data_IF_349077492658
#
_entry.id   IF_349077492658
#
_cell.length_a   1.000
_cell.length_b   1.000
_cell.length_c   1.000
_cell.angle_alpha   90.00
_cell.angle_beta   90.00
_cell.angle_gamma   90.00
#
_symmetry.space_group_name_H-M   'P 1'
#
loop_
_entity.id
_entity.type
_entity.pdbx_description
1 polymer ?
#
# COMPACT_ATOMS: atom_id res chain seq x y z
N UNK A 1 -6.35 6.52 -9.15
CA UNK A 1 -5.55 6.22 -8.04
C UNK A 1 -6.36 5.75 -6.89
N UNK A 2 -5.39 6.07 -5.56
CA UNK A 2 -5.83 5.67 -4.55
C UNK A 2 -6.78 7.00 -3.82
N UNK A 3 -7.82 6.54 -3.60
CA UNK A 3 -8.54 7.23 -2.93
C UNK A 3 -7.91 8.12 -1.41
N UNK A 4 -7.11 7.49 -0.92
CA UNK A 4 -6.43 8.15 -0.03
C UNK A 4 -5.11 9.35 -0.88
N UNK A 5 -4.88 9.16 -1.52
CA UNK A 5 -4.34 9.92 -2.46
C UNK A 5 -4.96 10.64 -3.49
N UNK A 6 -6.12 10.26 -3.55
CA UNK A 6 -6.91 11.55 -4.43
C UNK A 6 -7.54 12.61 -3.37
N UNK A 7 -7.53 12.24 -1.96
CA UNK A 7 -8.47 12.98 -1.11
C UNK A 7 -6.77 13.71 -0.47
N UNK A 8 -5.76 13.60 -0.52
CA UNK A 8 -4.44 14.36 -0.03
C UNK A 8 -4.25 15.13 -1.45
N UNK A 9 -4.34 14.97 -2.49
CA UNK A 9 -4.22 16.02 -3.49
C UNK A 9 -5.58 17.07 -3.45
N UNK A 10 -6.39 16.72 -3.06
CA UNK A 10 -7.91 17.76 -3.17
C UNK A 10 -7.55 18.72 -2.02
N UNK A 11 -7.20 18.35 -0.37
CA UNK A 11 -7.28 18.99 0.77
C UNK A 11 -5.85 19.60 1.01
N UNK A 12 -4.97 19.32 -0.06
CA UNK A 12 -3.60 20.09 0.30
C UNK A 12 -3.74 21.64 0.28
N UNK A 13 -4.26 21.82 -1.18
CA UNK A 13 -4.68 23.81 -1.17
C UNK A 13 -5.51 24.22 0.15
N UNK A 14 -6.32 23.02 0.92
CA UNK A 14 -7.24 23.65 1.36
C UNK A 14 -6.74 24.02 3.36
N UNK A 15 -6.45 22.48 3.70
CA UNK A 15 -6.09 22.08 5.09
C UNK A 15 -4.60 21.30 5.17
N UNK A 16 -3.88 22.08 5.44
CA UNK A 16 -2.56 21.74 5.33
C UNK A 16 -2.20 20.35 6.92
N UNK A 17 -3.03 20.88 8.45
CA UNK A 17 -2.86 20.18 8.82
C UNK A 17 -3.44 18.84 8.91
N UNK A 18 -4.50 18.92 8.01
CA UNK A 18 -5.28 17.20 7.32
C UNK A 18 -4.33 16.69 6.66
N UNK A 19 -3.51 17.47 5.92
CA UNK A 19 -2.81 16.68 4.71
C UNK A 19 -1.46 16.12 5.64
N UNK A 20 -0.95 16.50 6.97
CA UNK A 20 -0.16 16.20 7.29
C UNK A 20 -0.21 14.96 8.34
N UNK A 21 -1.56 14.75 8.92
CA UNK A 21 -1.77 13.64 9.36
C UNK A 21 -2.11 12.56 8.70
N UNK A 22 -2.74 12.65 7.60
CA UNK A 22 -2.56 11.92 6.34
C UNK A 22 -1.40 11.42 6.23
N UNK A 23 -0.70 11.64 5.77
CA UNK A 23 1.32 11.88 5.42
C UNK A 23 1.81 10.91 6.83
N UNK A 24 1.44 11.11 7.87
CA UNK A 24 2.05 10.22 9.18
C UNK A 24 0.80 8.92 8.81
N UNK A 25 -0.07 8.84 8.71
CA UNK A 25 -0.50 7.51 8.86
C UNK A 25 -0.36 6.35 7.63
N UNK A 26 0.20 7.14 6.42
CA UNK A 26 0.53 6.31 5.28
C UNK A 26 2.58 6.17 5.79
N UNK A 27 2.87 6.83 6.34
CA UNK A 27 4.27 6.16 7.01
C UNK A 27 4.27 5.38 8.31
N UNK A 28 3.64 5.45 8.83
CA UNK A 28 3.29 4.25 9.87
C UNK A 28 2.96 3.06 9.27
N UNK A 29 2.03 2.93 8.16
CA UNK A 29 1.56 2.16 7.57
C UNK A 29 3.00 1.04 6.82
N UNK A 30 3.57 1.81 5.61
CA UNK A 30 4.55 1.63 5.21
C UNK A 30 5.50 1.16 6.27
N UNK A 31 5.91 1.66 7.42
CA UNK A 31 6.47 0.94 8.39
C UNK A 31 6.40 -0.51 9.31
N UNK A 32 5.00 -0.70 9.37
CA UNK A 32 4.35 -1.88 9.85
C UNK A 32 4.52 -3.13 8.60
N UNK A 33 4.23 -2.30 7.49
CA UNK A 33 4.60 -3.25 6.08
C UNK A 33 5.88 -3.28 5.88
N UNK A 34 6.71 -2.52 6.13
CA UNK A 34 8.74 -2.46 6.42
C UNK A 34 9.02 -3.93 7.43
N UNK A 35 8.60 -3.72 8.60
CA UNK A 35 8.99 -4.37 9.72
C UNK A 35 8.48 -5.93 8.69
N UNK A 36 7.28 -6.43 8.89
CA UNK A 36 6.85 -7.67 8.48
C UNK A 36 7.52 -8.10 7.12
N UNK A 37 7.65 -7.67 6.51
CA UNK A 37 8.80 -8.01 4.87
C UNK A 37 10.75 -8.10 5.49
N UNK A 38 10.78 -7.31 6.15
CA UNK A 38 12.01 -7.77 7.19
C UNK A 38 11.97 -8.77 7.71
N UNK A 39 11.15 -9.51 8.79
CA UNK A 39 11.46 -10.70 9.52
C UNK A 39 10.82 -11.85 8.33
N UNK A 40 10.15 -12.00 7.36
CA UNK A 40 9.80 -13.04 6.36
C UNK A 40 11.32 -13.16 5.62
N UNK A 41 12.12 -11.86 5.48
CA UNK A 41 13.24 -12.33 4.70
C UNK A 41 14.26 -12.58 5.66
N UNK A 42 14.25 -12.43 6.47
CA UNK A 42 15.02 -12.97 7.59
C UNK A 42 15.25 -14.83 7.60
N UNK A 43 13.42 -15.14 7.64
CA UNK A 43 13.28 -16.61 7.80
C UNK A 43 13.35 -17.22 6.55
N UNK A 44 13.82 -16.17 5.06
CA UNK A 44 13.96 -16.53 3.96
C UNK A 44 12.79 -16.89 3.39
N UNK A 45 11.67 -16.59 3.75
CA UNK A 45 10.38 -16.50 2.86
C UNK A 45 10.29 -16.26 2.11
N UNK A 46 11.00 -14.50 1.57
CA UNK A 46 11.03 -13.80 0.70
C UNK A 46 12.24 -13.30 0.14
N UNK A 47 12.53 -13.21 -0.99
CA UNK A 47 13.86 -13.02 -1.26
C UNK A 47 13.60 -11.14 -1.96
N UNK A 48 14.41 -10.15 -1.36
CA UNK A 48 14.32 -8.72 -1.94
C UNK A 48 15.40 -8.25 -0.81
N UNK A 49 16.60 -7.09 -1.42
CA UNK A 49 17.32 -6.46 -0.99
C UNK A 49 17.12 -5.37 -0.66
N UNK A 50 15.58 -4.64 -0.91
CA UNK A 50 15.28 -3.46 -0.90
C UNK A 50 13.54 -3.19 -0.12
N UNK A 51 13.66 -3.26 1.46
CA UNK A 51 12.70 -3.60 2.07
C UNK A 51 11.65 -2.32 2.26
N UNK A 52 12.22 -1.23 2.26
CA UNK A 52 11.46 -0.07 2.40
C UNK A 52 10.83 0.24 1.07
N UNK A 53 11.59 0.28 -0.48
CA UNK A 53 10.86 0.70 -1.55
C UNK A 53 9.59 -0.42 -1.80
N UNK A 54 10.21 -1.97 -0.92
CA UNK A 54 9.26 -2.92 -1.11
C UNK A 54 7.88 -2.78 -0.43
N UNK A 55 8.20 -2.38 0.73
CA UNK A 55 7.02 -1.62 1.25
C UNK A 55 5.84 -0.45 0.83
N UNK A 56 6.84 0.37 0.30
CA UNK A 56 6.33 1.29 -0.02
C UNK A 56 5.16 1.07 -1.66
N UNK A 57 5.84 0.51 -2.04
CA UNK A 57 4.82 -0.79 -3.21
C UNK A 57 3.57 -1.82 -2.84
N UNK A 58 4.19 -2.32 -2.21
CA UNK A 58 2.81 -2.99 -1.85
C UNK A 58 1.95 -2.08 -0.93
N UNK A 59 2.36 -1.14 0.08
CA UNK A 59 0.96 0.05 0.50
C UNK A 59 0.65 0.59 -0.49
N UNK A 60 1.08 1.15 -1.44
CA UNK A 60 0.64 1.91 -2.79
C UNK A 60 -0.37 0.94 -3.68
N UNK A 61 -0.05 -0.46 -3.78
CA UNK A 61 -0.46 -1.54 -4.27
C UNK A 61 -2.19 -1.84 -3.83
N UNK A 62 -1.81 -1.89 -2.40
CA UNK A 62 -3.34 -2.25 -1.45
C UNK A 62 -4.15 -0.91 -2.21
N UNK A 63 -4.10 0.30 -1.36
CA UNK A 63 -4.43 1.51 -1.46
C UNK A 63 -5.12 1.51 -2.96
N UNK A 64 -4.10 1.11 -4.09
CA UNK A 64 -4.63 1.43 -5.37
C UNK A 64 -6.09 0.44 -5.58
N UNK A 65 -5.90 -0.55 -5.46
CA UNK A 65 -6.75 -1.72 -5.18
C UNK A 65 -7.94 -1.37 -4.81
N UNK A 66 -8.14 -0.98 -3.15
CA UNK A 66 -9.61 -0.17 -2.93
C UNK A 66 -9.68 0.75 -3.74
N UNK A 67 -9.02 2.06 -3.98
CA UNK A 67 -9.61 2.79 -4.48
C UNK A 67 -10.45 2.12 -6.17
N UNK A 68 -9.66 1.22 -6.46
CA UNK A 68 -10.56 0.80 -7.86
C UNK A 68 -11.83 0.15 -7.97
N UNK A 69 -12.06 -1.00 -6.48
CA UNK A 69 -13.13 -1.07 -6.40
C UNK A 69 -13.98 -0.67 -5.28
N UNK A 70 -13.57 0.31 -5.01
CA UNK A 70 -14.47 1.48 -4.50
C UNK A 70 -14.95 2.74 -5.57
N UNK A 71 -14.24 2.54 -6.63
CA UNK A 71 -15.09 3.38 -7.88
C UNK A 71 -15.80 2.65 -8.68
N UNK A 72 -15.49 1.47 -8.70
CA UNK A 72 -16.65 0.48 -9.24
C UNK A 72 -17.65 -0.01 -8.66
N UNK A 73 -17.77 0.03 -7.05
CA UNK A 73 -18.81 -0.78 -6.38
C UNK A 73 -18.98 -1.83 -5.78
N UNK A 74 -17.63 -2.91 -6.28
CA UNK A 74 -17.74 -4.01 -7.11
C UNK A 74 -16.37 -4.75 -6.00
N UNK A 75 -16.93 -5.05 -4.62
CA UNK A 75 -15.61 -5.99 -3.87
C UNK A 75 -15.13 -6.92 -4.23
N UNK A 76 -15.78 -7.98 -5.32
CA UNK A 76 -15.10 -8.68 -6.20
C UNK A 76 -13.72 -8.13 -6.76
N UNK A 77 -13.81 -7.20 -7.50
CA UNK A 77 -12.51 -6.48 -7.72
C UNK A 77 -11.33 -5.93 -7.16
N UNK A 78 -11.93 -5.76 -5.98
CA UNK A 78 -10.64 -5.86 -4.62
C UNK A 78 -10.03 -7.32 -4.40
N UNK A 79 -10.62 -8.14 -4.56
CA UNK A 79 -10.49 -9.45 -4.68
C UNK A 79 -9.17 -9.85 -5.68
N UNK A 80 -9.92 -9.56 -6.65
CA UNK A 80 -8.88 -9.51 -8.03
C UNK A 80 -7.72 -9.04 -7.73
N UNK A 81 -7.63 -7.91 -8.13
CA UNK A 81 -6.56 -6.99 -7.80
C UNK A 81 -5.43 -7.65 -6.84
N UNK A 82 -5.74 -7.88 -5.48
CA UNK A 82 -5.64 -8.08 -4.14
C UNK A 82 -4.59 -9.31 -5.17
N UNK A 83 -4.97 -10.60 -5.52
CA UNK A 83 -4.61 -11.34 -5.77
C UNK A 83 -3.41 -11.67 -6.90
N UNK A 84 -3.58 -10.21 -7.86
CA UNK A 84 -2.08 -9.92 -8.22
C UNK A 84 -1.04 -9.81 -7.38
N UNK A 85 -1.02 -8.83 -6.15
CA UNK A 85 -0.20 -8.72 -5.38
C UNK A 85 0.42 -9.75 -4.75
N UNK A 86 -0.37 -10.99 -4.30
CA UNK A 86 -0.35 -11.74 -3.47
C UNK A 86 0.54 -12.84 -4.49
N UNK A 87 0.60 -13.11 -6.21
CA UNK A 87 1.23 -13.64 -7.00
C UNK A 87 2.61 -12.78 -7.28
N UNK A 88 2.83 -11.42 -6.87
CA UNK A 88 3.96 -11.00 -6.85
C UNK A 88 4.11 -11.15 -5.96
N UNK A 89 4.10 -11.11 -4.83
CA UNK A 89 4.62 -11.53 -3.28
C UNK A 89 5.44 -12.72 -2.98
N UNK A 90 4.48 -13.75 -3.61
CA UNK A 90 5.26 -15.20 -3.95
C UNK A 90 5.84 -15.84 -4.83
N UNK A 91 6.24 -14.96 -5.95
CA UNK A 91 7.43 -14.51 -7.13
C UNK A 91 8.73 -14.69 -6.23
N UNK A 92 8.70 -13.58 -4.74
CA UNK A 92 9.81 -13.32 -4.34
C UNK A 92 10.44 -14.81 -3.05
N UNK A 93 9.36 -15.70 -3.12
CA UNK A 93 9.78 -17.04 -2.39
C UNK A 93 11.03 -17.47 -3.15
#
# INVERSE_FOLDING_TARGET
>A
GCKLNNLMQELSPIDEDFKVALEKVYLRFENIIEEVLIKAIKKSEIKHNDTKALSMFVVASIEGCLGTAKKSQDGDIFQTCISQLELFLNSLK
#
